data_IF_672184757962
#
_entry.id   IF_672184757962
#
_cell.length_a   1.000
_cell.length_b   1.000
_cell.length_c   1.000
_cell.angle_alpha   90.00
_cell.angle_beta   90.00
_cell.angle_gamma   90.00
#
_symmetry.space_group_name_H-M   'P 1'
#
loop_
_entity.id
_entity.type
_entity.pdbx_description
1 polymer ?
#
# COMPACT_ATOMS: atom_id res chain seq x y z
N UNK A 1 -4.97 22.70 -1.95
CA UNK A 1 -4.99 21.71 -1.12
C UNK A 1 -5.44 20.53 -1.45
N UNK A 2 -3.71 19.84 -1.34
CA UNK A 2 -3.72 18.34 -2.15
C UNK A 2 -5.02 17.42 -0.70
N UNK A 3 -5.74 16.28 -2.11
CA UNK A 3 -6.19 15.16 -1.65
C UNK A 3 -5.76 14.08 -0.65
N UNK A 4 -6.02 13.61 0.53
CA UNK A 4 -5.98 12.85 1.24
C UNK A 4 -5.47 11.14 0.62
N UNK A 5 -4.07 10.88 0.48
CA UNK A 5 -2.92 9.97 -0.53
C UNK A 5 -3.40 8.85 0.84
N UNK A 6 -4.44 7.50 0.42
CA UNK A 6 -4.21 6.41 1.05
C UNK A 6 -2.92 5.62 0.76
N UNK A 7 -1.98 5.65 1.53
CA UNK A 7 -0.41 4.80 1.45
C UNK A 7 -0.36 3.70 2.91
N UNK A 8 0.06 2.82 2.01
CA UNK A 8 0.10 1.24 2.61
C UNK A 8 1.55 1.12 3.07
N UNK A 9 1.45 1.40 4.28
CA UNK A 9 2.68 1.34 4.82
C UNK A 9 3.48 0.10 5.34
N UNK A 10 4.10 -0.44 4.10
CA UNK A 10 4.90 -1.88 4.15
C UNK A 10 5.74 -1.42 5.36
N UNK A 11 6.40 -2.58 7.03
CA UNK A 11 7.41 -2.53 7.39
C UNK A 11 7.94 -3.88 7.65
N UNK A 12 8.81 -4.11 7.69
CA UNK A 12 9.34 -5.97 7.90
C UNK A 12 10.05 -5.78 8.76
N UNK A 13 9.30 -7.12 9.62
CA UNK A 13 9.21 -6.88 11.21
C UNK A 13 9.48 -8.44 12.08
N UNK A 14 10.33 -8.80 13.09
CA UNK A 14 10.72 -9.98 13.69
C UNK A 14 9.84 -10.00 14.80
N UNK A 15 9.08 -10.90 15.22
CA UNK A 15 7.83 -11.69 16.25
C UNK A 15 8.86 -12.37 16.88
N UNK A 16 8.85 -11.65 18.45
CA UNK A 16 9.73 -12.67 19.61
C UNK A 16 8.46 -12.85 20.79
N UNK A 17 8.05 -13.93 20.70
CA UNK A 17 7.00 -14.62 21.73
C UNK A 17 8.10 -14.50 22.99
N UNK A 18 7.89 -14.00 24.20
CA UNK A 18 7.92 -14.65 26.10
C UNK A 18 7.02 -16.05 26.45
N UNK A 19 7.77 -17.09 26.97
CA UNK A 19 7.59 -18.18 27.58
C UNK A 19 6.31 -17.63 28.48
N UNK A 20 5.76 -16.88 29.39
CA UNK A 20 4.90 -16.08 29.43
C UNK A 20 3.42 -15.68 28.87
N UNK A 21 3.50 -15.75 27.69
CA UNK A 21 2.60 -15.73 27.13
C UNK A 21 1.74 -14.58 26.69
N UNK A 22 2.54 -13.28 26.90
CA UNK A 22 2.60 -12.15 27.07
C UNK A 22 2.15 -11.37 25.61
N UNK A 23 2.07 -10.22 25.31
CA UNK A 23 2.09 -9.68 24.20
C UNK A 23 3.32 -10.09 22.95
N UNK A 24 3.89 -10.08 21.61
CA UNK A 24 4.97 -10.40 21.22
C UNK A 24 5.73 -8.99 20.77
N UNK A 25 6.59 -9.31 21.59
CA UNK A 25 7.78 -7.72 20.77
C UNK A 25 8.55 -8.09 19.56
N UNK A 26 8.12 -6.45 18.94
CA UNK A 26 8.43 -6.50 17.80
C UNK A 26 9.52 -5.79 17.24
N UNK A 27 10.55 -6.18 16.38
CA UNK A 27 11.52 -5.37 15.74
C UNK A 27 11.55 -5.20 14.49
N UNK A 28 11.65 -4.35 13.76
CA UNK A 28 11.54 -3.67 12.42
C UNK A 28 13.08 -3.78 12.57
N UNK A 29 13.42 -4.78 11.21
CA UNK A 29 14.35 -5.35 10.04
C UNK A 29 14.94 -4.82 9.05
N UNK A 30 13.62 -3.58 8.56
CA UNK A 30 14.13 -3.33 7.38
C UNK A 30 13.74 -1.54 6.93
N UNK A 31 13.92 -1.52 6.29
CA UNK A 31 13.66 -0.17 5.70
C UNK A 31 12.09 0.15 5.73
N UNK A 32 11.37 1.42 6.11
CA UNK A 32 9.55 1.34 6.14
C UNK A 32 9.41 2.18 4.25
N UNK A 33 8.26 1.46 3.99
CA UNK A 33 7.62 1.96 2.62
C UNK A 33 6.73 2.44 2.43
N UNK A 34 6.26 3.19 2.28
CA UNK A 34 5.07 4.45 1.85
C UNK A 34 4.58 3.73 0.33
N UNK A 35 3.83 2.74 -0.06
CA UNK A 35 3.31 2.20 -1.33
C UNK A 35 2.14 3.34 -1.71
N UNK A 36 1.96 3.74 -2.80
CA UNK A 36 0.47 4.15 -3.44
C UNK A 36 0.56 2.86 -4.56
N UNK A 37 -0.80 2.47 -4.79
CA UNK A 37 -1.14 1.73 -6.12
C UNK A 37 -1.45 3.04 -6.99
N UNK A 38 -0.58 2.71 -8.23
CA UNK A 38 -0.75 4.03 -9.36
C UNK A 38 -1.90 3.37 -10.57
N UNK A 39 -1.30 1.70 -10.90
CA UNK A 39 -1.99 0.86 -12.16
C UNK A 39 -2.28 -0.43 -11.15
N UNK A 40 -3.58 -0.90 -11.55
CA UNK A 40 -3.15 -2.98 -11.13
C UNK A 40 -2.93 -3.53 -12.73
N UNK A 41 -2.49 -4.41 -13.11
CA UNK A 41 -2.68 -4.68 -14.59
C UNK A 41 -3.06 -6.24 -14.08
N UNK A 42 -3.76 -6.66 -15.70
CA UNK A 42 -4.14 -8.20 -15.03
C UNK A 42 -3.31 -8.90 -16.22
N UNK A 43 -2.53 -9.71 -15.53
CA UNK A 43 -1.56 -10.92 -15.73
C UNK A 43 -0.05 -10.81 -15.80
N UNK A 44 0.89 -11.02 -16.35
CA UNK A 44 2.16 -10.56 -16.44
C UNK A 44 2.53 -8.76 -16.89
N UNK A 45 3.40 -8.51 -16.56
CA UNK A 45 3.94 -7.03 -16.53
C UNK A 45 4.01 -6.66 -18.44
N UNK A 46 3.32 -6.14 -18.68
CA UNK A 46 3.28 -5.64 -20.28
C UNK A 46 3.07 -4.59 -20.56
N UNK A 47 3.73 -3.28 -20.70
CA UNK A 47 3.67 -2.17 -20.75
C UNK A 47 3.16 -1.30 -22.14
N UNK A 48 2.93 -2.37 -22.74
CA UNK A 48 2.72 -2.10 -24.55
C UNK A 48 0.85 -2.56 -24.66
N UNK A 49 0.71 -4.05 -24.83
CA UNK A 49 -0.63 -4.08 -24.94
C UNK A 49 -1.13 -4.69 -23.22
N UNK A 50 -0.87 -4.41 -22.12
CA UNK A 50 -1.49 -5.15 -21.20
C UNK A 50 -2.75 -4.54 -20.58
N UNK A 51 -3.77 -5.49 -20.93
CA UNK A 51 -5.23 -5.06 -20.01
C UNK A 51 -4.84 -4.19 -18.58
N UNK A 52 -5.27 -3.64 -18.20
CA UNK A 52 -5.34 -2.64 -17.31
C UNK A 52 -6.55 -3.07 -16.20
N UNK A 53 -6.86 -3.60 -14.65
CA UNK A 53 -7.98 -4.12 -14.39
C UNK A 53 -8.27 -2.03 -13.12
N UNK A 54 -7.44 -1.87 -12.91
CA UNK A 54 -7.32 -0.51 -12.37
C UNK A 54 -6.17 0.71 -12.48
N UNK A 55 -6.82 1.80 -13.01
CA UNK A 55 -5.79 2.66 -12.87
C UNK A 55 -6.45 4.25 -12.40
N UNK A 56 -5.33 4.61 -11.60
CA UNK A 56 -5.91 6.04 -10.71
C UNK A 56 -5.66 7.10 -11.88
N UNK A 57 -7.09 7.90 -11.91
CA UNK A 57 -7.36 8.81 -12.26
C UNK A 57 -7.38 10.04 -11.81
N UNK A 58 -6.17 10.69 -11.12
CA UNK A 58 -6.09 11.64 -10.41
C UNK A 58 -6.94 12.69 -10.45
N UNK A 59 -7.53 13.29 -12.02
CA UNK A 59 -8.04 14.58 -11.92
C UNK A 59 -9.60 13.94 -11.50
N UNK A 60 -10.21 12.87 -11.51
CA UNK A 60 -11.43 12.47 -11.46
C UNK A 60 -11.77 11.65 -10.15
N UNK A 61 -10.77 11.32 -9.57
CA UNK A 61 -10.35 10.18 -8.11
C UNK A 61 -10.07 10.88 -6.83
N UNK A 62 -9.19 11.95 -7.00
CA UNK A 62 -8.54 13.02 -5.97
C UNK A 62 -8.62 14.37 -6.24
N UNK A 63 -10.09 14.37 -6.06
CA UNK A 63 -11.08 15.37 -6.34
C UNK A 63 -11.71 15.46 -4.98
N UNK A 64 -11.60 15.36 -3.89
CA UNK A 64 -12.06 15.06 -2.49
C UNK A 64 -11.14 14.80 -1.53
N UNK A 65 -10.87 15.02 -0.14
CA UNK A 65 -10.32 14.04 0.78
C UNK A 65 -11.42 13.37 1.60
N UNK A 66 -12.47 12.62 1.34
CA UNK A 66 -13.39 12.01 2.11
C UNK A 66 -13.59 10.80 1.27
N UNK A 67 -13.33 10.40 0.25
CA UNK A 67 -13.02 9.87 -0.47
C UNK A 67 -11.92 8.81 -0.67
N UNK A 68 -11.94 7.91 -0.28
CA UNK A 68 -11.05 6.23 -0.19
C UNK A 68 -11.18 5.46 -0.94
N UNK A 69 -9.89 4.80 -2.04
CA UNK A 69 -9.79 4.22 -3.34
C UNK A 69 -9.02 3.13 -2.75
N UNK A 70 -9.38 1.54 -2.30
CA UNK A 70 -8.29 1.18 -2.11
C UNK A 70 -7.94 -0.11 -3.17
#
# INVERSE_FOLDING_TARGET
>A
MDPPEIFESSTFSRYEFKREGEKAALLELGPRFTLRLKWLQKGTFDTRCGEFEWVLKRHEMETSRRKFFL
#
